data_IF_799188079274
#
_entry.id   IF_799188079274
#
_cell.length_a   1.000
_cell.length_b   1.000
_cell.length_c   1.000
_cell.angle_alpha   90.00
_cell.angle_beta   90.00
_cell.angle_gamma   90.00
#
_symmetry.space_group_name_H-M   'P 1'
#
loop_
_entity.id
_entity.type
_entity.pdbx_description
1 polymer ?
#
# COMPACT_ATOMS: atom_id res chain seq x y z
N UNK A 1 11.53 -26.71 -14.57
CA UNK A 1 11.75 -25.64 -13.66
C UNK A 1 13.18 -25.19 -13.80
N UNK A 2 12.90 -24.37 -13.98
CA UNK A 2 14.68 -22.92 -14.28
C UNK A 2 15.17 -22.73 -13.26
N UNK A 3 16.44 -23.45 -13.31
CA UNK A 3 17.28 -23.22 -12.16
C UNK A 3 18.39 -22.00 -11.91
N UNK A 4 17.15 -20.58 -12.59
CA UNK A 4 17.99 -19.93 -12.02
C UNK A 4 17.94 -18.69 -10.95
N UNK A 5 16.61 -19.38 -10.15
CA UNK A 5 16.80 -18.29 -8.80
C UNK A 5 16.72 -19.77 -8.05
N UNK A 6 16.90 -19.20 -6.56
CA UNK A 6 17.57 -20.48 -5.26
C UNK A 6 15.81 -19.97 -4.70
N UNK A 7 15.70 -21.45 -4.48
CA UNK A 7 13.96 -21.75 -3.88
C UNK A 7 14.15 -21.33 -2.49
N UNK A 8 12.61 -20.71 -1.96
CA UNK A 8 12.46 -20.57 -0.78
C UNK A 8 13.02 -19.04 -0.18
N UNK A 9 13.56 -18.00 -1.25
CA UNK A 9 14.03 -16.83 -0.81
C UNK A 9 13.07 -15.59 -0.73
N UNK A 10 12.97 -15.55 -1.96
CA UNK A 10 11.95 -14.84 -2.38
C UNK A 10 10.47 -14.95 -1.07
N UNK A 11 9.69 -13.51 -0.92
CA UNK A 11 8.60 -13.83 -0.04
C UNK A 11 8.20 -14.76 1.05
N UNK A 12 9.35 -15.76 1.29
CA UNK A 12 9.25 -16.34 1.98
C UNK A 12 8.95 -15.73 3.75
N UNK A 13 8.72 -16.58 4.49
CA UNK A 13 8.06 -16.22 6.04
C UNK A 13 8.12 -17.28 6.73
N UNK A 14 8.95 -17.35 7.87
CA UNK A 14 8.81 -18.21 9.02
C UNK A 14 8.25 -18.22 10.04
N UNK A 15 7.26 -19.18 10.04
CA UNK A 15 6.38 -19.18 11.29
C UNK A 15 7.38 -19.24 12.63
N UNK A 16 6.61 -18.61 13.87
CA UNK A 16 7.55 -18.18 15.20
C UNK A 16 6.34 -18.90 15.85
N UNK A 17 6.68 -19.93 17.03
CA UNK A 17 5.83 -20.31 17.86
C UNK A 17 4.42 -21.18 17.58
N UNK A 18 4.40 -21.63 16.36
CA UNK A 18 3.37 -22.13 15.59
C UNK A 18 2.01 -21.27 15.45
N UNK A 19 2.28 -19.92 15.20
CA UNK A 19 1.56 -18.86 14.99
C UNK A 19 1.03 -18.63 13.93
N UNK A 20 0.27 -19.84 12.94
CA UNK A 20 0.36 -19.50 11.40
C UNK A 20 -0.22 -18.42 10.75
N UNK A 21 -1.82 -17.43 11.70
CA UNK A 21 -2.12 -16.80 11.37
C UNK A 21 -1.57 -15.95 10.91
N UNK A 22 -0.45 -14.78 12.11
CA UNK A 22 0.31 -14.21 12.08
C UNK A 22 1.49 -13.89 11.92
N UNK A 23 1.91 -15.60 11.25
CA UNK A 23 2.69 -15.48 9.91
C UNK A 23 1.97 -15.10 8.78
N UNK A 24 0.80 -15.27 8.08
CA UNK A 24 0.12 -15.36 6.97
C UNK A 24 -0.38 -13.48 6.87
N UNK A 25 -0.80 -12.94 8.17
CA UNK A 25 -1.14 -11.61 8.06
C UNK A 25 0.39 -10.60 7.62
N UNK A 26 1.27 -11.36 7.97
CA UNK A 26 2.52 -10.91 8.13
C UNK A 26 2.92 -10.93 6.48
N UNK A 27 2.63 -12.11 5.87
CA UNK A 27 3.00 -12.31 4.21
C UNK A 27 2.06 -11.79 3.73
N UNK A 28 0.79 -11.31 3.71
CA UNK A 28 0.05 -10.77 3.04
C UNK A 28 0.48 -9.11 3.48
N UNK A 29 1.09 -8.78 4.00
CA UNK A 29 1.17 -7.45 4.67
C UNK A 29 2.06 -7.09 3.12
N UNK A 30 3.44 -7.85 3.36
CA UNK A 30 3.91 -7.78 2.62
C UNK A 30 3.94 -7.95 0.82
N UNK A 31 2.93 -9.02 0.49
CA UNK A 31 2.50 -8.74 -0.84
C UNK A 31 1.54 -7.35 -1.05
N UNK A 32 1.08 -6.69 -0.20
CA UNK A 32 0.25 -5.72 -0.08
C UNK A 32 1.05 -4.27 -0.40
N UNK A 33 2.53 -4.29 0.00
CA UNK A 33 3.37 -3.41 0.11
C UNK A 33 3.96 -3.51 -1.14
N UNK A 34 4.27 -4.33 -1.77
CA UNK A 34 4.91 -4.64 -2.74
C UNK A 34 3.55 -4.84 -4.38
N UNK A 35 2.45 -4.14 -3.93
CA UNK A 35 1.77 -4.95 -4.78
C UNK A 35 1.32 -5.38 -5.47
N UNK A 36 2.15 -6.96 -5.01
CA UNK A 36 2.10 -7.82 -5.82
C UNK A 36 0.73 -8.14 -6.59
N UNK A 37 -0.56 -8.03 -5.48
CA UNK A 37 -1.82 -8.67 -5.43
C UNK A 37 -2.25 -7.50 -6.69
N UNK A 38 -2.04 -6.16 -6.25
CA UNK A 38 -2.65 -4.95 -7.86
C UNK A 38 -2.46 -5.47 -8.57
N UNK A 39 -0.84 -5.86 -8.90
CA UNK A 39 -0.39 -6.48 -10.35
C UNK A 39 -0.80 -7.12 -11.05
N UNK A 40 -1.25 -8.09 -10.03
CA UNK A 40 -1.95 -9.87 -10.47
C UNK A 40 -3.40 -9.32 -10.74
N UNK A 41 -4.28 -8.46 -9.89
CA UNK A 41 -5.36 -8.03 -10.45
C UNK A 41 -5.17 -7.18 -12.00
N UNK A 42 -4.48 -6.51 -12.18
CA UNK A 42 -4.22 -5.57 -13.06
C UNK A 42 -3.71 -6.36 -14.48
N UNK A 43 -3.19 -7.62 -14.51
CA UNK A 43 -2.69 -8.31 -15.76
C UNK A 43 -3.44 -8.86 -15.87
N UNK A 44 -5.30 -9.83 -15.00
CA UNK A 44 -5.68 -10.76 -15.56
C UNK A 44 -6.58 -10.31 -16.88
N UNK A 45 -6.62 -9.00 -16.96
CA UNK A 45 -7.18 -8.43 -18.47
C UNK A 45 -5.82 -7.48 -18.99
N UNK A 46 -5.94 -7.59 -20.23
CA UNK A 46 -5.34 -6.65 -21.03
C UNK A 46 -5.85 -4.99 -20.62
N UNK A 47 -4.55 -4.18 -20.44
CA UNK A 47 -4.81 -2.82 -19.67
C UNK A 47 -4.62 -2.17 -21.21
N UNK A 48 -5.33 -1.34 -22.08
CA UNK A 48 -4.86 -0.35 -22.91
C UNK A 48 -3.83 0.18 -22.86
N UNK A 49 -2.68 1.03 -23.33
CA UNK A 49 -1.89 1.90 -22.98
C UNK A 49 -2.23 2.63 -22.83
N UNK A 50 -2.89 3.45 -23.68
CA UNK A 50 -3.72 5.12 -22.97
C UNK A 50 -5.03 5.01 -21.80
N UNK A 51 -4.89 3.41 -21.26
CA UNK A 51 -6.28 3.32 -20.11
C UNK A 51 -4.89 3.50 -18.75
N UNK A 52 -3.97 2.99 -19.13
CA UNK A 52 -2.80 2.83 -17.78
C UNK A 52 -2.77 4.14 -17.73
N UNK A 53 -1.59 4.35 -18.68
CA UNK A 53 -1.64 6.21 -18.91
C UNK A 53 -2.13 7.10 -17.71
N UNK A 54 -3.51 7.04 -18.20
CA UNK A 54 -4.45 7.70 -17.29
C UNK A 54 -4.81 7.38 -15.66
N UNK A 55 -4.76 6.17 -15.94
CA UNK A 55 -4.61 5.60 -14.43
C UNK A 55 -3.62 6.11 -13.58
N UNK A 56 -2.55 5.47 -14.48
CA UNK A 56 -0.75 6.42 -13.29
C UNK A 56 -0.87 7.55 -13.51
N UNK A 57 -1.25 8.62 -14.07
CA UNK A 57 -1.80 10.04 -13.94
C UNK A 57 -3.18 10.51 -12.85
N UNK A 58 -3.42 9.80 -12.79
CA UNK A 58 -4.96 9.75 -11.82
C UNK A 58 -4.00 9.20 -10.13
N UNK A 59 -3.29 8.19 -10.32
CA UNK A 59 -3.13 7.53 -9.07
C UNK A 59 -1.74 8.54 -8.43
N UNK A 60 -0.77 9.17 -9.40
CA UNK A 60 0.09 10.01 -8.98
C UNK A 60 -0.95 11.19 -8.07
N UNK A 61 -1.67 12.40 -8.70
CA UNK A 61 -2.30 13.06 -8.72
C UNK A 61 -2.84 12.75 -7.27
N UNK A 62 -3.49 11.89 -7.09
CA UNK A 62 -4.80 11.43 -5.71
C UNK A 62 -3.39 11.07 -5.21
N UNK A 63 -2.60 10.77 -4.95
CA UNK A 63 -1.32 10.67 -3.95
C UNK A 63 -0.45 11.71 -3.26
N UNK A 64 -0.67 12.78 -4.40
CA UNK A 64 0.08 14.24 -3.91
C UNK A 64 -1.31 14.98 -3.22
N UNK A 65 -2.20 14.66 -3.49
CA UNK A 65 -3.63 15.28 -2.78
C UNK A 65 -3.54 14.95 -1.61
N UNK A 66 -3.72 13.40 -1.13
CA UNK A 66 -4.18 13.05 0.05
C UNK A 66 -2.60 13.23 1.00
N UNK A 67 -1.41 13.11 0.42
CA UNK A 67 -0.44 13.43 1.41
C UNK A 67 -0.23 14.95 1.86
N UNK A 68 -1.23 15.98 0.50
CA UNK A 68 -1.13 17.35 0.98
C UNK A 68 -1.81 17.93 1.84
N UNK A 69 -3.21 17.36 1.86
CA UNK A 69 -4.34 17.15 2.66
C UNK A 69 -4.18 16.73 4.25
N UNK A 70 -3.51 15.11 4.09
CA UNK A 70 -2.91 14.75 5.62
C UNK A 70 -1.96 15.62 6.24
N UNK A 71 -1.38 16.50 5.25
CA UNK A 71 -0.09 17.37 5.93
C UNK A 71 -1.02 18.61 6.27
N UNK A 72 -2.21 18.93 5.69
CA UNK A 72 -2.81 20.28 6.26
C UNK A 72 -3.56 20.01 7.37
N UNK A 73 -4.19 18.95 7.42
CA UNK A 73 -5.13 18.05 8.83
C UNK A 73 -3.95 18.21 10.10
N UNK A 74 -3.12 17.41 10.16
CA UNK A 74 -1.97 17.42 10.80
C UNK A 74 -1.44 18.67 11.51
N UNK A 75 -1.55 19.99 10.37
CA UNK A 75 -1.44 20.84 11.21
C UNK A 75 -2.31 21.77 11.78
N UNK A 76 -3.29 21.54 11.49
CA UNK A 76 -4.69 22.47 11.93
C UNK A 76 -5.55 21.78 13.18
N UNK A 77 -5.04 20.58 13.31
CA UNK A 77 -4.92 19.30 14.66
C UNK A 77 -4.81 20.18 15.81
N UNK A 78 -3.37 20.85 15.46
CA UNK A 78 -2.82 21.71 16.86
C UNK A 78 -4.07 22.67 17.36
N UNK A 79 -5.09 23.33 16.65
CA UNK A 79 -5.89 24.55 16.95
C UNK A 79 -6.87 23.45 17.46
N UNK A 80 -7.90 22.03 17.12
CA UNK A 80 -8.51 21.63 17.40
C UNK A 80 -8.39 21.65 18.96
N UNK A 81 -8.50 22.52 19.83
CA UNK A 81 -8.55 22.60 21.24
C UNK A 81 -9.91 23.29 21.32
N UNK A 82 -10.58 23.46 22.49
CA UNK A 82 -11.42 24.38 23.00
C UNK A 82 -11.28 25.71 23.11
N UNK A 83 -12.34 26.65 22.64
CA UNK A 83 -12.27 27.74 23.03
C UNK A 83 -11.65 28.84 23.84
N UNK A 84 -10.32 29.39 23.86
CA UNK A 84 -9.96 30.13 24.98
C UNK A 84 -10.51 31.17 25.40
N UNK A 85 -11.66 30.98 24.54
CA UNK A 85 -12.40 32.62 25.22
C UNK A 85 -13.89 32.43 25.55
N UNK A 86 -13.87 31.64 25.95
CA UNK A 86 -15.49 31.15 26.42
C UNK A 86 -15.71 32.65 27.98
N UNK A 87 -16.83 32.82 27.20
CA UNK A 87 -17.65 33.76 28.40
C UNK A 87 -18.27 33.12 29.20
#
# INVERSE_FOLDING_TARGET
>A
MSANHMRFIARTVLVKDNQLEAAYRTLDRILRVDKVLELHRQRMYYEKPFQKRRRISYERCKRIYDNSMNQKIEFLMRKNRPDPWLR
#
